data_IF_654448138375
#
_entry.id   IF_654448138375
#
_cell.length_a   1.000
_cell.length_b   1.000
_cell.length_c   1.000
_cell.angle_alpha   90.00
_cell.angle_beta   90.00
_cell.angle_gamma   90.00
#
_symmetry.space_group_name_H-M   'P 1'
#
loop_
_entity.id
_entity.type
_entity.pdbx_description
1 polymer ?
#
# COMPACT_ATOMS: atom_id res chain seq x y z
N UNK A 1 -18.13 -25.41 -3.10
CA UNK A 1 -16.95 -24.69 -3.26
C UNK A 1 -16.19 -24.98 -3.85
N UNK A 2 -15.91 -24.34 -4.85
CA UNK A 2 -14.73 -24.65 -6.10
C UNK A 2 -13.35 -24.57 -5.71
N UNK A 3 -12.82 -25.27 -5.18
CA UNK A 3 -11.38 -25.89 -5.21
C UNK A 3 -10.61 -25.72 -5.97
N UNK A 4 -9.38 -24.81 -6.13
CA UNK A 4 -9.08 -24.52 -7.41
C UNK A 4 -7.87 -26.07 -7.41
N UNK A 5 -7.76 -26.71 -8.32
CA UNK A 5 -6.54 -27.88 -8.18
C UNK A 5 -5.42 -27.62 -8.72
N UNK A 6 -4.72 -26.59 -7.72
CA UNK A 6 -3.34 -26.61 -8.04
C UNK A 6 -2.31 -27.20 -8.77
N UNK A 7 -2.24 -28.57 -8.32
CA UNK A 7 -1.63 -29.26 -9.33
C UNK A 7 -1.69 -29.46 -10.48
N UNK A 8 -2.72 -29.97 -10.87
CA UNK A 8 -3.65 -29.80 -12.18
C UNK A 8 -2.91 -28.49 -12.82
N UNK A 9 -3.55 -27.77 -12.29
CA UNK A 9 -3.19 -26.28 -13.03
C UNK A 9 -1.86 -26.36 -13.55
N UNK A 10 -1.03 -26.87 -12.39
CA UNK A 10 0.55 -26.58 -12.56
C UNK A 10 1.13 -27.81 -13.77
N UNK A 11 0.70 -29.12 -13.90
CA UNK A 11 1.01 -30.00 -14.79
C UNK A 11 0.60 -29.50 -16.04
N UNK A 12 -0.93 -28.94 -15.91
CA UNK A 12 -1.25 -28.27 -17.26
C UNK A 12 -0.52 -27.16 -18.09
N UNK A 13 0.33 -26.39 -16.92
CA UNK A 13 0.60 -25.42 -17.27
C UNK A 13 1.67 -25.93 -18.10
N UNK A 14 2.56 -27.09 -17.43
CA UNK A 14 4.33 -27.32 -17.86
C UNK A 14 3.91 -28.31 -19.01
N UNK A 15 2.64 -28.66 -19.40
CA UNK A 15 2.44 -29.36 -20.44
C UNK A 15 2.31 -28.45 -21.73
N UNK A 16 1.56 -27.49 -21.28
CA UNK A 16 1.50 -26.34 -22.58
C UNK A 16 2.83 -25.41 -22.74
N UNK A 17 3.24 -24.88 -21.52
CA UNK A 17 4.64 -24.67 -21.98
C UNK A 17 5.46 -25.56 -22.62
N UNK A 18 5.70 -26.25 -22.70
CA UNK A 18 6.70 -27.41 -23.73
C UNK A 18 5.95 -27.84 -24.81
N UNK A 19 4.65 -27.60 -25.29
CA UNK A 19 4.19 -27.68 -26.58
C UNK A 19 4.65 -26.50 -26.75
N UNK A 20 5.04 -25.33 -26.35
CA UNK A 20 5.00 -23.81 -27.23
C UNK A 20 6.77 -23.69 -27.48
N UNK A 21 7.57 -25.54 -26.67
CA UNK A 21 9.15 -25.09 -26.72
C UNK A 21 9.35 -24.09 -25.75
N UNK A 22 8.67 -23.13 -24.63
CA UNK A 22 9.81 -23.02 -23.82
C UNK A 22 10.11 -23.17 -22.48
N UNK A 23 11.49 -22.52 -22.16
CA UNK A 23 11.91 -23.21 -20.74
C UNK A 23 11.50 -22.29 -19.93
N UNK A 24 11.32 -22.80 -18.62
CA UNK A 24 10.96 -22.20 -17.63
C UNK A 24 11.04 -20.48 -17.44
N UNK A 25 12.68 -20.11 -17.53
CA UNK A 25 13.11 -19.29 -17.71
C UNK A 25 12.67 -18.39 -18.57
N UNK A 26 12.48 -18.79 -19.77
CA UNK A 26 11.69 -17.77 -21.35
C UNK A 26 10.40 -17.80 -20.88
N UNK A 27 9.72 -18.41 -19.94
CA UNK A 27 8.16 -17.90 -19.98
C UNK A 27 7.96 -16.90 -19.00
N UNK A 28 9.15 -17.46 -17.89
CA UNK A 28 8.99 -15.91 -16.15
C UNK A 28 9.60 -14.73 -17.14
N UNK A 29 10.46 -14.98 -17.74
CA UNK A 29 10.77 -13.39 -19.36
C UNK A 29 10.02 -12.55 -19.73
N UNK A 30 8.99 -13.50 -20.02
CA UNK A 30 7.62 -13.29 -20.86
C UNK A 30 6.42 -12.66 -19.77
N UNK A 31 6.75 -12.97 -18.73
CA UNK A 31 5.78 -12.65 -17.95
C UNK A 31 6.39 -11.87 -16.80
N UNK A 32 7.62 -11.51 -17.07
CA UNK A 32 8.43 -10.34 -16.12
C UNK A 32 8.23 -10.61 -14.54
N UNK A 33 8.54 -12.34 -14.22
CA UNK A 33 8.02 -12.70 -12.96
C UNK A 33 10.01 -13.77 -12.71
N UNK A 34 9.92 -14.19 -11.64
CA UNK A 34 11.30 -15.03 -11.32
C UNK A 34 11.27 -16.81 -12.56
N UNK A 35 12.35 -17.19 -12.71
CA UNK A 35 11.92 -19.14 -13.15
C UNK A 35 11.55 -19.66 -11.63
N UNK A 36 11.82 -19.40 -10.34
CA UNK A 36 11.11 -19.99 -9.45
C UNK A 36 9.76 -19.84 -9.39
N UNK A 37 8.97 -18.71 -9.71
CA UNK A 37 7.76 -18.58 -9.40
C UNK A 37 7.22 -19.24 -10.47
N UNK A 38 7.21 -19.37 -12.13
CA UNK A 38 7.25 -20.28 -12.75
C UNK A 38 7.28 -21.89 -12.35
N UNK A 39 8.40 -22.47 -11.61
CA UNK A 39 8.64 -23.35 -11.18
C UNK A 39 7.70 -23.80 -9.87
N UNK A 40 7.34 -22.62 -8.93
CA UNK A 40 6.69 -23.18 -8.12
C UNK A 40 5.25 -23.41 -8.54
N UNK A 41 4.86 -22.63 -9.73
CA UNK A 41 3.63 -22.73 -10.47
C UNK A 41 3.26 -24.21 -10.85
N UNK A 42 4.59 -24.71 -11.58
CA UNK A 42 4.44 -26.08 -12.24
C UNK A 42 4.34 -27.15 -11.14
N UNK A 43 4.55 -26.97 -10.21
CA UNK A 43 5.12 -28.00 -9.25
C UNK A 43 3.68 -27.81 -8.53
N UNK A 44 2.60 -27.05 -8.60
CA UNK A 44 1.20 -26.53 -7.56
C UNK A 44 1.84 -25.94 -6.14
N UNK A 45 3.42 -25.87 -5.79
CA UNK A 45 3.37 -25.70 -4.92
C UNK A 45 2.92 -23.53 -4.19
N UNK A 46 2.29 -22.97 -5.99
CA UNK A 46 1.69 -22.11 -5.64
C UNK A 46 1.11 -21.25 -6.88
N UNK A 47 0.60 -20.40 -7.07
CA UNK A 47 -0.16 -19.98 -8.05
C UNK A 47 -0.02 -18.54 -8.60
N UNK A 48 -0.28 -18.39 -9.98
CA UNK A 48 0.03 -16.77 -10.36
C UNK A 48 -1.14 -15.92 -10.01
N UNK A 49 -0.15 -14.64 -10.02
CA UNK A 49 -1.08 -13.81 -9.42
C UNK A 49 -2.25 -13.65 -10.85
N UNK A 50 -3.93 -13.22 -10.31
CA UNK A 50 -5.07 -13.15 -11.39
C UNK A 50 -4.28 -12.61 -12.24
N UNK A 51 -3.50 -11.42 -11.87
CA UNK A 51 -3.55 -10.11 -13.34
C UNK A 51 -2.56 -10.89 -14.29
N UNK A 52 -1.33 -12.01 -13.63
CA UNK A 52 -1.23 -12.93 -14.89
C UNK A 52 -1.57 -14.20 -15.17
N UNK A 53 -2.64 -14.67 -15.20
CA UNK A 53 -3.55 -15.65 -16.04
C UNK A 53 -3.45 -15.23 -17.44
N UNK A 54 -4.04 -14.37 -17.74
CA UNK A 54 -4.39 -13.59 -18.81
C UNK A 54 -3.33 -13.82 -19.91
N UNK A 55 -2.37 -12.53 -19.98
CA UNK A 55 -1.05 -12.92 -20.16
C UNK A 55 -0.44 -14.44 -20.47
N UNK A 56 -0.59 -15.18 -19.42
CA UNK A 56 -0.02 -16.33 -19.03
C UNK A 56 -0.84 -17.58 -20.54
N UNK A 57 -2.03 -17.42 -20.45
CA UNK A 57 -2.84 -18.13 -21.05
C UNK A 57 -2.65 -17.27 -22.67
N UNK A 58 -2.72 -16.44 -22.73
CA UNK A 58 -2.11 -15.67 -24.20
C UNK A 58 -0.66 -16.48 -25.03
N UNK A 59 0.57 -16.44 -23.85
CA UNK A 59 1.48 -16.94 -24.32
C UNK A 59 1.37 -18.59 -24.72
N UNK A 60 0.50 -19.31 -23.93
CA UNK A 60 0.34 -20.68 -23.63
C UNK A 60 -0.37 -21.23 -25.26
N UNK A 61 -1.03 -20.07 -25.58
CA UNK A 61 -2.43 -20.86 -26.71
C UNK A 61 -3.41 -21.11 -25.87
N UNK A 62 -4.08 -20.80 -24.72
CA UNK A 62 -4.75 -21.55 -24.30
C UNK A 62 -6.17 -20.87 -23.33
N UNK A 63 -7.49 -21.05 -22.81
CA UNK A 63 -8.39 -19.97 -22.60
C UNK A 63 -7.68 -19.99 -20.92
N UNK A 64 -8.40 -18.92 -20.55
CA UNK A 64 -7.76 -18.62 -19.10
C UNK A 64 -8.91 -19.69 -18.20
N UNK A 65 -9.70 -20.14 -18.87
CA UNK A 65 -10.51 -21.21 -18.08
C UNK A 65 -10.24 -22.65 -18.29
N UNK A 66 -9.34 -22.70 -19.35
CA UNK A 66 -8.63 -24.14 -19.77
C UNK A 66 -7.54 -24.44 -18.84
N UNK A 67 -6.97 -23.30 -18.90
CA UNK A 67 -5.76 -22.79 -17.69
C UNK A 67 -6.26 -23.12 -16.08
N UNK A 68 -7.54 -22.81 -15.64
CA UNK A 68 -8.21 -22.68 -14.18
C UNK A 68 -8.17 -24.26 -14.04
N UNK A 69 -9.09 -24.59 -14.91
CA UNK A 69 -9.83 -26.22 -14.76
C UNK A 69 -8.45 -26.78 -15.08
N UNK A 70 -7.16 -26.94 -15.52
CA UNK A 70 -6.16 -27.95 -15.73
C UNK A 70 -5.90 -29.03 -16.74
N UNK A 71 -7.26 -28.35 -17.20
CA UNK A 71 -7.80 -29.70 -18.61
C UNK A 71 -8.18 -28.86 -20.47
N UNK A 72 -7.83 -29.41 -21.25
CA UNK A 72 -8.16 -28.30 -22.51
C UNK A 72 -9.90 -29.12 -22.90
N UNK A 73 -10.85 -27.94 -23.11
CA UNK A 73 -12.42 -28.06 -23.44
C UNK A 73 -12.82 -28.08 -24.50
N UNK A 74 -12.77 -29.44 -24.51
CA UNK A 74 -14.15 -29.51 -26.06
C UNK A 74 -14.84 -28.41 -26.23
N UNK A 75 -15.36 -28.38 -27.49
CA UNK A 75 -16.22 -27.30 -27.49
C UNK A 75 -17.85 -27.32 -27.78
N UNK A 76 -17.85 -28.40 -27.31
CA UNK A 76 -19.38 -28.88 -27.17
C UNK A 76 -20.27 -28.75 -26.20
N UNK A 77 -20.03 -27.48 -25.13
CA UNK A 77 -21.81 -27.72 -24.16
C UNK A 77 -21.49 -25.98 -23.53
N UNK A 78 -22.62 -25.38 -24.15
CA UNK A 78 -23.96 -24.77 -23.72
C UNK A 78 -23.14 -23.28 -23.56
N UNK A 79 -22.41 -23.14 -22.97
CA UNK A 79 -21.99 -21.76 -22.59
C UNK A 79 -20.49 -21.22 -23.97
N UNK A 80 -20.70 -20.54 -24.69
CA UNK A 80 -19.77 -19.53 -25.81
C UNK A 80 -18.45 -19.49 -24.59
N UNK A 81 -17.34 -19.73 -24.54
CA UNK A 81 -16.01 -19.77 -24.20
C UNK A 81 -15.78 -18.66 -24.12
N UNK A 82 -16.18 -17.96 -25.18
CA UNK A 82 -15.70 -16.39 -25.61
C UNK A 82 -16.77 -15.44 -24.53
N UNK A 83 -17.47 -16.40 -23.84
CA UNK A 83 -18.47 -15.80 -22.67
C UNK A 83 -18.00 -15.44 -21.43
N UNK A 84 -17.80 -16.55 -21.53
CA UNK A 84 -17.16 -17.25 -19.94
C UNK A 84 -15.75 -16.42 -19.63
N UNK A 85 -15.00 -16.50 -20.66
CA UNK A 85 -13.75 -15.44 -21.19
C UNK A 85 -13.67 -14.31 -20.68
N UNK A 86 -14.81 -13.87 -21.46
CA UNK A 86 -15.14 -12.03 -20.97
C UNK A 86 -16.06 -11.91 -19.83
N UNK A 87 -16.61 -13.07 -19.16
CA UNK A 87 -16.97 -12.79 -17.78
C UNK A 87 -16.00 -12.38 -16.68
N UNK A 88 -15.15 -13.71 -17.17
CA UNK A 88 -13.58 -13.72 -16.40
C UNK A 88 -12.57 -12.49 -16.07
N UNK A 89 -12.13 -12.05 -17.70
CA UNK A 89 -11.78 -10.44 -17.70
C UNK A 89 -12.34 -9.50 -17.16
N UNK A 90 -13.76 -9.31 -17.20
CA UNK A 90 -14.58 -8.31 -16.64
C UNK A 90 -14.55 -8.50 -14.91
N UNK A 91 -15.00 -9.58 -14.60
CA UNK A 91 -14.59 -9.91 -12.82
C UNK A 91 -13.23 -9.66 -12.61
N UNK A 92 -12.06 -9.84 -13.32
CA UNK A 92 -10.86 -9.28 -13.48
C UNK A 92 -10.62 -7.83 -13.03
N UNK A 93 -11.34 -7.68 -14.25
CA UNK A 93 -11.19 -5.62 -14.23
C UNK A 93 -11.98 -5.18 -13.45
N UNK A 94 -12.89 -6.03 -12.78
CA UNK A 94 -13.68 -4.95 -11.63
C UNK A 94 -13.12 -5.66 -10.33
N UNK A 95 -12.10 -6.34 -9.87
CA UNK A 95 -11.31 -6.04 -8.73
C UNK A 95 -10.20 -5.12 -8.81
N UNK A 96 -9.55 -5.06 -9.93
CA UNK A 96 -8.66 -4.04 -10.31
C UNK A 96 -9.39 -2.44 -10.10
N UNK A 97 -9.20 -1.59 -9.42
CA UNK A 97 -9.56 0.27 -9.66
C UNK A 97 -9.15 0.07 -11.24
N UNK A 98 -10.15 0.95 -12.07
CA UNK A 98 -9.96 1.55 -13.73
C UNK A 98 -9.06 2.19 -13.22
N UNK A 99 -8.23 2.16 -14.11
CA UNK A 99 -6.93 3.47 -14.43
C UNK A 99 -7.27 5.02 -13.97
N UNK A 100 -8.74 4.63 -14.53
CA UNK A 100 -9.09 6.44 -14.32
C UNK A 100 -9.90 6.52 -12.70
N UNK A 101 -10.14 5.81 -11.74
CA UNK A 101 -10.74 6.01 -10.41
C UNK A 101 -9.19 6.40 -9.59
N UNK A 102 -8.06 5.32 -9.58
CA UNK A 102 -7.15 5.49 -9.56
C UNK A 102 -6.58 6.71 -9.69
N UNK A 103 -6.37 7.29 -10.82
CA UNK A 103 -6.05 8.68 -11.25
C UNK A 103 -6.91 9.61 -10.28
N UNK A 104 -8.07 9.41 -10.21
CA UNK A 104 -9.26 10.27 -9.60
C UNK A 104 -9.18 10.55 -8.06
N UNK A 105 -8.41 9.17 -7.54
CA UNK A 105 -8.14 9.04 -6.11
C UNK A 105 -6.98 9.54 -5.45
N UNK A 106 -5.88 9.58 -6.73
CA UNK A 106 -4.66 9.76 -6.39
C UNK A 106 -4.82 11.28 -6.35
N UNK A 107 -5.35 11.89 -7.13
CA UNK A 107 -5.70 13.63 -7.53
C UNK A 107 -6.09 13.65 -5.86
N UNK A 108 -7.28 13.27 -5.57
CA UNK A 108 -7.97 13.72 -4.38
C UNK A 108 -7.11 13.34 -3.20
N UNK A 109 -6.49 12.16 -3.21
CA UNK A 109 -4.89 12.57 -1.97
C UNK A 109 -4.22 13.66 -2.31
N UNK A 110 -4.01 13.77 -3.13
CA UNK A 110 -2.97 15.13 -3.50
C UNK A 110 -3.30 16.47 -3.20
N UNK A 111 -5.03 16.49 -3.28
CA UNK A 111 -5.47 18.16 -3.14
C UNK A 111 -5.81 17.97 -1.44
N UNK A 112 -5.89 16.81 -0.82
CA UNK A 112 -6.74 16.84 1.08
C UNK A 112 -4.88 17.39 1.39
N UNK A 113 -3.91 16.25 0.61
CA UNK A 113 -2.55 17.14 1.45
C UNK A 113 -1.77 18.42 1.19
N UNK A 114 -2.04 18.53 0.05
CA UNK A 114 -2.34 20.44 -0.60
C UNK A 114 -2.21 21.37 0.32
N UNK A 115 -3.97 21.05 0.67
CA UNK A 115 -5.04 21.98 1.70
C UNK A 115 -4.25 21.84 3.53
N UNK A 116 -3.90 20.55 3.77
CA UNK A 116 -3.33 20.72 5.04
C UNK A 116 -2.18 21.33 4.85
N UNK A 117 -0.73 21.05 3.37
CA UNK A 117 0.33 21.84 4.00
C UNK A 117 -0.13 23.83 3.84
N UNK A 118 -1.33 24.19 3.04
CA UNK A 118 -1.15 25.50 2.62
C UNK A 118 -1.89 25.87 4.48
N UNK A 119 -2.61 25.28 5.06
CA UNK A 119 -3.77 25.53 6.41
C UNK A 119 -2.36 25.38 7.41
N UNK A 120 -1.58 24.50 7.70
CA UNK A 120 -0.42 24.36 8.65
C UNK A 120 0.91 26.10 8.27
N UNK A 121 0.92 26.12 6.99
CA UNK A 121 1.81 27.32 6.70
C UNK A 121 1.29 28.59 6.87
N UNK A 122 -0.30 28.70 7.10
CA UNK A 122 -1.43 29.87 7.16
C UNK A 122 -0.66 30.10 8.80
N UNK A 123 -0.78 29.33 9.82
CA UNK A 123 -1.05 28.92 10.95
C UNK A 123 0.32 29.33 11.12
N UNK A 124 1.89 28.54 10.76
CA UNK A 124 2.71 29.25 11.10
C UNK A 124 2.85 30.56 10.29
N UNK A 125 2.41 31.21 9.88
CA UNK A 125 2.20 32.77 9.35
C UNK A 125 1.52 33.30 10.39
N UNK A 126 0.62 33.08 10.98
CA UNK A 126 -0.01 33.53 12.09
C UNK A 126 1.15 33.53 13.55
N UNK A 127 1.37 32.62 13.77
CA UNK A 127 2.33 32.63 15.53
C UNK A 127 3.55 32.99 14.56
N UNK A 128 3.55 33.48 13.90
CA UNK A 128 5.28 34.85 13.52
C UNK A 128 4.66 35.74 13.93
N UNK A 129 3.39 36.24 13.30
CA UNK A 129 2.84 37.59 13.34
C UNK A 129 3.06 37.77 15.27
N UNK A 130 2.32 37.09 15.88
CA UNK A 130 2.03 36.84 17.23
C UNK A 130 2.84 36.91 17.67
N UNK A 131 4.09 36.41 17.74
CA UNK A 131 5.31 36.32 18.27
C UNK A 131 6.14 37.96 18.08
N UNK A 132 5.98 38.78 17.13
CA UNK A 132 6.27 39.94 16.78
C UNK A 132 5.31 40.89 17.68
N UNK A 133 4.14 40.25 17.88
CA UNK A 133 2.91 41.30 18.76
C UNK A 133 3.45 41.03 20.76
N UNK A 134 3.88 39.75 20.78
CA UNK A 134 3.65 39.73 22.23
C UNK A 134 5.09 38.87 22.63
N UNK A 135 6.12 39.15 21.97
CA UNK A 135 7.45 39.51 21.66
C UNK A 135 7.68 37.47 22.21
N UNK A 136 7.00 36.34 22.45
CA UNK A 136 7.39 35.31 22.82
C UNK A 136 8.15 34.51 21.65
N UNK A 137 9.05 33.95 21.74
CA UNK A 137 9.74 32.58 20.46
C UNK A 137 9.23 31.98 20.26
N UNK A 138 8.92 31.86 18.72
CA UNK A 138 9.06 30.29 17.92
C UNK A 138 10.43 29.73 18.09
N UNK A 139 10.00 28.80 18.81
CA UNK A 139 11.14 27.84 19.07
C UNK A 139 11.81 27.18 17.48
N UNK A 140 12.82 27.01 17.11
CA UNK A 140 13.19 26.22 16.11
C UNK A 140 12.80 24.35 15.90
N UNK A 141 12.59 24.18 17.45
CA UNK A 141 12.71 22.99 17.44
C UNK A 141 10.75 22.92 16.77
N UNK A 142 9.50 23.75 17.09
CA UNK A 142 8.80 23.45 16.32
C UNK A 142 8.53 23.14 15.00
N UNK A 143 9.51 24.38 14.31
CA UNK A 143 9.63 23.95 12.39
C UNK A 143 10.22 22.49 12.13
N UNK A 144 11.02 21.82 13.26
CA UNK A 144 11.65 20.79 12.90
C UNK A 144 10.42 19.47 13.03
N UNK A 145 9.10 19.90 13.58
CA UNK A 145 8.31 18.83 13.91
C UNK A 145 7.00 18.93 12.56
N UNK A 146 7.29 20.44 12.34
CA UNK A 146 6.53 21.09 10.53
C UNK A 146 7.27 20.39 9.66
N UNK A 147 8.32 19.83 9.75
CA UNK A 147 9.54 19.04 8.82
C UNK A 147 9.09 18.02 8.71
N UNK A 148 8.89 17.11 9.47
CA UNK A 148 8.28 15.84 10.14
C UNK A 148 6.79 15.51 9.67
N UNK A 149 6.53 16.37 9.88
CA UNK A 149 4.71 16.43 9.74
C UNK A 149 4.59 16.02 8.23
N UNK A 150 4.83 17.55 7.44
CA UNK A 150 5.50 17.48 5.80
C UNK A 150 6.14 15.72 5.20
N UNK A 151 6.83 15.72 5.94
CA UNK A 151 7.79 14.77 5.02
C UNK A 151 6.80 12.98 5.09
N UNK A 152 6.36 12.82 6.43
CA UNK A 152 5.37 11.52 6.83
C UNK A 152 4.14 12.14 6.05
N UNK A 153 3.87 13.17 5.71
CA UNK A 153 2.60 12.99 5.49
C UNK A 153 2.79 13.02 3.73
N UNK A 154 3.90 13.79 3.07
CA UNK A 154 4.04 13.74 1.60
C UNK A 154 4.39 11.87 1.33
N UNK A 155 4.80 11.27 1.90
CA UNK A 155 5.37 9.94 2.21
C UNK A 155 3.94 9.03 2.63
N UNK A 156 2.75 9.10 3.41
CA UNK A 156 1.77 8.58 3.42
C UNK A 156 0.41 8.68 2.62
N UNK A 157 0.83 10.35 1.72
CA UNK A 157 -0.54 10.08 0.98
C UNK A 157 -0.34 10.24 -0.82
N UNK A 158 1.47 10.31 -0.85
CA UNK A 158 2.14 10.39 -2.10
C UNK A 158 2.43 9.18 -2.31
N UNK A 159 3.40 8.96 -1.56
CA UNK A 159 4.80 7.84 -2.00
C UNK A 159 4.25 6.31 -1.88
N UNK A 160 3.34 6.17 -0.42
CA UNK A 160 3.05 4.98 -0.48
C UNK A 160 2.44 4.07 -0.94
N UNK A 161 2.96 2.72 -1.48
CA UNK A 161 1.99 1.73 -2.21
C UNK A 161 1.17 1.88 -1.51
N UNK A 162 -0.59 1.36 -2.05
CA UNK A 162 -1.69 0.77 -1.10
C UNK A 162 -1.73 -0.28 -1.08
N UNK A 163 -0.66 -1.48 -2.09
CA UNK A 163 -0.90 -2.63 -1.39
C UNK A 163 0.44 -3.29 -1.72
N UNK A 164 0.57 -4.27 -0.92
CA UNK A 164 2.27 -4.68 -0.49
C UNK A 164 2.14 -6.24 -1.73
N UNK A 165 3.65 -6.30 -1.93
CA UNK A 165 3.93 -7.60 -2.86
C UNK A 165 3.12 -8.80 -2.09
N UNK A 166 3.02 -9.69 -3.09
CA UNK A 166 2.41 -10.94 -2.56
C UNK A 166 2.81 -12.38 -1.21
N UNK A 167 4.56 -11.85 -1.88
CA UNK A 167 4.73 -12.64 -0.60
C UNK A 167 5.11 -11.96 0.75
N UNK A 168 4.47 -10.97 0.73
CA UNK A 168 4.24 -10.31 2.45
C UNK A 168 2.91 -10.94 3.23
N UNK A 169 2.00 -11.47 2.13
CA UNK A 169 1.12 -12.37 2.81
C UNK A 169 1.16 -13.85 2.94
N UNK A 170 2.31 -14.33 2.08
CA UNK A 170 2.79 -15.33 2.63
C UNK A 170 4.10 -16.02 3.29
N UNK A 171 4.79 -14.85 4.40
CA UNK A 171 5.62 -15.44 5.05
C UNK A 171 5.51 -14.10 6.04
N UNK A 172 5.56 -14.56 7.32
CA UNK A 172 5.59 -13.24 8.73
C UNK A 172 6.52 -12.53 8.46
N UNK A 173 6.60 -11.02 8.05
CA UNK A 173 7.85 -10.25 7.10
C UNK A 173 6.86 -8.79 8.73
N UNK A 174 7.57 -8.73 9.29
CA UNK A 174 7.57 -6.92 10.35
C UNK A 174 8.54 -6.03 9.59
N UNK A 175 8.90 -6.17 8.83
CA UNK A 175 9.71 -4.66 8.22
C UNK A 175 8.80 -4.67 6.80
N UNK A 176 8.69 -3.32 6.28
CA UNK A 176 8.17 -2.96 5.64
C UNK A 176 9.45 -1.77 4.77
N UNK A 177 9.84 -1.78 3.49
CA UNK A 177 10.67 -1.25 2.62
C UNK A 177 10.89 -0.81 1.44
N UNK A 178 10.23 0.53 0.42
CA UNK A 178 10.30 0.92 -1.01
C UNK A 178 11.44 1.56 -1.31
N UNK A 179 12.61 1.13 -0.50
CA UNK A 179 14.13 2.07 -0.88
C UNK A 179 13.87 2.94 -0.28
N UNK A 180 13.16 3.85 -0.27
CA UNK A 180 13.02 5.42 0.37
C UNK A 180 12.82 5.33 1.80
N UNK A 181 11.90 4.53 2.25
CA UNK A 181 11.11 4.39 3.44
C UNK A 181 11.73 2.76 4.33
N UNK A 182 11.83 2.65 5.22
CA UNK A 182 12.06 1.35 6.22
C UNK A 182 11.34 1.68 7.59
N UNK A 183 10.09 0.84 7.94
CA UNK A 183 9.58 0.83 8.92
C UNK A 183 9.64 -0.46 9.07
N UNK A 184 10.09 -1.10 10.43
CA UNK A 184 9.97 -1.83 10.86
C UNK A 184 9.41 -2.15 12.79
N UNK A 185 8.60 -2.98 12.94
CA UNK A 185 7.05 -2.95 13.63
C UNK A 185 7.53 -4.28 14.48
N UNK A 186 8.13 -4.56 15.05
CA UNK A 186 8.25 -5.88 16.10
C UNK A 186 6.99 -6.14 16.90
N UNK A 187 6.38 -7.39 16.31
CA UNK A 187 5.11 -8.08 16.80
C UNK A 187 4.00 -7.37 15.91
N UNK A 188 4.15 -7.05 14.43
CA UNK A 188 3.15 -6.92 13.57
C UNK A 188 3.47 -7.76 12.36
N UNK A 189 2.94 -8.25 11.43
CA UNK A 189 3.29 -9.39 10.24
C UNK A 189 2.35 -8.09 9.37
N UNK A 190 3.02 -7.27 8.49
CA UNK A 190 2.59 -6.92 7.67
C UNK A 190 2.15 -7.45 5.72
N UNK A 191 0.91 -7.18 5.97
CA UNK A 191 0.07 -8.19 4.73
C UNK A 191 -1.03 -7.39 4.20
N UNK A 192 -1.48 -7.78 3.18
CA UNK A 192 -2.48 -7.26 2.89
C UNK A 192 -3.84 -7.12 3.10
N UNK A 193 -4.33 -7.45 4.25
CA UNK A 193 -5.75 -7.62 5.54
C UNK A 193 -5.45 -6.39 5.94
N UNK A 194 -3.88 -5.94 6.55
CA UNK A 194 -3.73 -5.33 7.60
C UNK A 194 -2.99 -3.78 7.03
N UNK A 195 -2.63 -3.69 5.88
CA UNK A 195 -1.89 -2.51 5.57
C UNK A 195 -2.47 -2.02 4.50
N UNK A 196 -4.00 -1.46 4.73
CA UNK A 196 -4.49 -0.59 3.88
C UNK A 196 -5.45 0.23 5.34
N UNK A 197 -5.36 -0.41 6.35
CA UNK A 197 -5.71 0.08 7.62
C UNK A 197 -4.38 1.54 8.18
N UNK A 198 -3.33 0.88 7.76
CA UNK A 198 -1.75 0.88 8.37
C UNK A 198 -1.81 2.43 7.54
N UNK A 199 -1.48 2.27 6.37
CA UNK A 199 -1.87 3.33 5.39
C UNK A 199 -2.55 4.70 5.67
N UNK A 200 -4.09 4.48 5.86
CA UNK A 200 -4.64 4.96 6.23
C UNK A 200 -4.79 5.93 7.74
N UNK A 201 -4.24 4.76 9.07
CA UNK A 201 -4.02 5.34 9.87
C UNK A 201 -2.73 6.72 9.80
N UNK A 202 -1.81 5.79 8.94
CA UNK A 202 -0.93 7.28 8.78
C UNK A 202 -1.07 8.24 7.85
N UNK A 203 -2.22 8.66 6.86
CA UNK A 203 -2.67 9.41 6.21
C UNK A 203 -3.52 10.45 7.62
N UNK A 204 -4.66 9.92 7.84
CA UNK A 204 -4.88 10.47 9.08
C UNK A 204 -3.93 11.17 10.13
N UNK A 205 -3.49 10.59 10.90
CA UNK A 205 -2.31 11.25 11.65
C UNK A 205 -1.52 12.64 11.19
N UNK A 206 -0.81 12.28 9.86
CA UNK A 206 -0.31 12.97 9.44
C UNK A 206 -0.50 14.40 8.71
N UNK A 207 -1.77 14.02 8.50
CA UNK A 207 -2.72 15.58 8.16
C UNK A 207 -3.15 16.26 9.58
N UNK A 208 -3.58 15.06 10.69
CA UNK A 208 -4.23 15.96 11.78
C UNK A 208 -2.83 16.25 12.34
N UNK A 209 -2.00 15.86 12.54
CA UNK A 209 -0.59 16.23 13.42
C UNK A 209 -0.06 17.62 12.55
N UNK A 210 -0.34 17.80 11.40
CA UNK A 210 0.12 19.06 10.69
C UNK A 210 -1.19 20.71 11.24
N UNK A 211 -1.78 20.65 11.96
CA UNK A 211 -3.39 21.06 12.30
C UNK A 211 -2.86 21.29 13.55
N UNK A 212 -3.10 19.90 14.50
CA UNK A 212 -2.95 20.09 15.62
C UNK A 212 -1.86 20.42 16.58
N UNK A 213 -0.71 20.24 15.80
CA UNK A 213 0.52 20.45 16.73
C UNK A 213 0.95 22.15 16.97
N UNK A 214 0.40 22.91 15.90
CA UNK A 214 0.50 24.10 16.09
C UNK A 214 0.15 24.49 17.01
N UNK A 215 -1.40 24.32 17.26
CA UNK A 215 -2.36 25.04 18.08
C UNK A 215 -2.05 24.52 19.58
N UNK A 216 -1.86 23.12 19.83
CA UNK A 216 -1.13 23.07 20.82
C UNK A 216 -0.02 23.21 21.93
N UNK A 217 1.00 23.68 20.56
CA UNK A 217 2.65 24.19 20.65
C UNK A 217 2.19 26.00 21.16
N UNK A 218 0.89 26.71 20.68
CA UNK A 218 0.11 27.87 21.20
C UNK A 218 -0.05 28.05 22.12
N UNK A 219 -1.26 27.08 22.66
CA UNK A 219 -1.88 27.14 23.65
C UNK A 219 -0.53 26.86 24.87
N UNK A 220 0.39 25.76 24.70
CA UNK A 220 1.60 25.48 25.56
C UNK A 220 2.21 26.69 26.29
N UNK A 221 2.35 27.34 25.02
CA UNK A 221 3.29 28.91 25.31
C UNK A 221 2.17 29.57 26.30
N UNK A 222 1.15 29.98 25.95
CA UNK A 222 0.51 31.10 26.36
C UNK A 222 0.35 30.07 27.81
N UNK A 223 -0.38 29.25 27.89
CA UNK A 223 -0.74 28.63 29.61
C UNK A 223 0.04 28.15 30.27
N UNK A 224 1.50 28.07 30.14
CA UNK A 224 2.49 27.72 30.71
C UNK A 224 4.03 27.83 29.84
N UNK A 225 4.19 29.06 29.93
CA UNK A 225 5.36 29.65 29.23
C UNK A 225 6.50 29.19 30.04
N UNK A 226 6.48 28.99 31.31
CA UNK A 226 8.17 28.66 31.88
C UNK A 226 8.27 27.29 31.87
N UNK A 227 6.91 26.25 31.58
CA UNK A 227 7.28 24.95 31.66
C UNK A 227 7.79 24.18 30.16
N UNK A 228 6.59 25.47 29.49
CA UNK A 228 6.62 24.70 28.19
C UNK A 228 7.68 25.17 27.36
N UNK A 229 8.64 26.02 27.52
CA UNK A 229 9.68 26.36 26.90
C UNK A 229 10.97 25.17 26.51
N UNK A 230 10.64 24.84 28.32
CA UNK A 230 11.79 23.18 28.28
C UNK A 230 11.25 22.25 27.65
N UNK A 231 9.75 22.17 28.22
CA UNK A 231 9.71 20.36 28.03
C UNK A 231 8.38 20.05 26.62
N UNK A 232 8.07 21.59 26.51
CA UNK A 232 6.74 21.78 25.13
C UNK A 232 7.61 20.93 23.85
N UNK A 233 8.77 20.96 23.23
CA UNK A 233 9.47 20.32 22.17
C UNK A 233 9.23 18.55 22.30
N UNK A 234 9.73 18.23 23.88
CA UNK A 234 9.81 16.81 23.95
C UNK A 234 8.49 16.46 23.84
N UNK A 235 7.25 17.06 24.80
CA UNK A 235 6.06 16.72 24.54
C UNK A 235 5.06 16.89 23.17
N UNK A 236 5.55 17.80 22.17
CA UNK A 236 5.00 17.81 20.94
C UNK A 236 5.67 16.49 20.09
N UNK A 237 6.84 16.02 19.94
CA UNK A 237 7.65 14.99 19.49
C UNK A 237 6.98 13.37 20.07
N UNK A 238 6.83 13.62 21.34
CA UNK A 238 6.53 12.40 22.10
C UNK A 238 4.70 12.35 21.46
N UNK A 239 4.13 13.14 21.31
CA UNK A 239 2.76 12.84 20.50
C UNK A 239 2.84 12.47 19.35
N UNK A 240 3.57 13.36 18.42
CA UNK A 240 3.87 13.32 17.15
C UNK A 240 4.20 11.38 16.88
N UNK A 241 5.07 11.24 17.27
CA UNK A 241 5.60 10.01 17.25
C UNK A 241 4.53 8.71 17.72
N UNK A 242 4.05 9.20 18.99
CA UNK A 242 3.25 8.25 19.80
C UNK A 242 2.07 8.16 19.06
N UNK A 243 1.25 9.43 18.45
CA UNK A 243 0.53 9.26 17.97
C UNK A 243 0.39 8.86 16.24
N UNK A 244 1.39 8.61 16.03
CA UNK A 244 1.83 8.17 15.15
C UNK A 244 2.02 6.57 14.87
N UNK A 245 2.81 6.02 15.88
CA UNK A 245 3.28 4.75 15.96
C UNK A 245 2.22 3.66 16.37
N UNK A 246 1.74 4.26 17.73
CA UNK A 246 0.83 3.66 18.87
C UNK A 246 -0.71 2.90 17.83
N UNK A 247 -1.12 4.39 17.23
CA UNK A 247 -2.63 3.86 16.47
C UNK A 247 -1.66 2.43 15.38
N UNK A 248 -0.46 2.78 14.62
CA UNK A 248 -0.65 1.84 13.25
C UNK A 248 -0.23 0.46 14.55
N UNK A 249 0.28 0.45 15.39
CA UNK A 249 0.45 -0.83 15.98
C UNK A 249 -0.57 -1.59 15.88
N UNK A 250 -1.58 -0.50 16.79
CA UNK A 250 -3.21 -1.34 17.49
C UNK A 250 -3.98 -1.63 15.86
N UNK A 251 -3.71 -0.98 15.43
CA UNK A 251 -4.22 -1.61 13.71
C UNK A 251 -3.63 -2.43 12.84
N UNK A 252 -2.59 -2.37 13.23
CA UNK A 252 -1.90 -3.46 12.35
C UNK A 252 -2.08 -4.87 12.76
N UNK A 253 -2.02 -5.21 13.92
CA UNK A 253 -2.15 -5.93 15.16
C UNK A 253 -3.57 -6.46 15.12
N UNK A 254 -4.70 -5.49 15.22
CA UNK A 254 -5.86 -5.85 14.64
C UNK A 254 -6.84 -6.68 13.95
N UNK A 255 -5.92 -6.40 12.71
CA UNK A 255 -6.59 -6.64 11.38
C UNK A 255 -4.91 -7.51 10.43
N UNK A 256 -4.52 -8.26 11.17
CA UNK A 256 -3.52 -9.18 11.00
C UNK A 256 -3.80 -10.48 11.08
#
# INVERSE_FOLDING_TARGET
MFELDKERFGEFLAVHRKKKGYTQKELAQRLFVSDKAVSKWERGAGMPDISLLIPLADILGVTVTELLEGQEMEATSGMDTNQVENLVKKALTLSEESPEQSGIRKKQHWLIFACAVIIMLLESLLLMAAKYTFEQGIDSNFFLLEVFSITFGGYFWIGIKERLPVYYDENQISAYGDGIFRMNMVGIHFNNSNWPYIVRTGRIWSVSSMVFLPVLNLAGTCLFPSVWGAAGPFVLLLLFLGGLFIPIYVVGKKYE
#
